data_IF_592579172583
#
_entry.id   IF_592579172583
#
_cell.length_a   1.000
_cell.length_b   1.000
_cell.length_c   1.000
_cell.angle_alpha   90.00
_cell.angle_beta   90.00
_cell.angle_gamma   90.00
#
_symmetry.space_group_name_H-M   'P 1'
#
loop_
_entity.id
_entity.type
_entity.pdbx_description
1 polymer ?
#
# COMPACT_ATOMS: atom_id res chain seq x y z
N UNK A 1 8.31 -23.30 -26.21
CA UNK A 1 7.74 -23.23 -24.53
C UNK A 1 7.41 -22.34 -24.02
N UNK A 2 6.76 -22.01 -23.00
CA UNK A 2 6.55 -21.02 -22.28
C UNK A 2 7.60 -20.40 -21.35
N UNK A 3 8.18 -18.82 -21.27
CA UNK A 3 8.89 -18.29 -20.67
C UNK A 3 9.28 -17.97 -19.34
N UNK A 4 7.28 -17.80 -19.16
CA UNK A 4 6.68 -18.01 -17.21
C UNK A 4 5.25 -18.97 -17.25
N UNK A 5 5.46 -19.18 -16.39
CA UNK A 5 3.75 -20.43 -16.33
C UNK A 5 3.82 -19.90 -15.46
N UNK A 6 2.59 -19.77 -14.83
CA UNK A 6 2.20 -19.87 -13.17
C UNK A 6 0.71 -20.49 -12.89
N UNK A 7 0.51 -21.32 -12.39
CA UNK A 7 -0.35 -22.08 -11.63
C UNK A 7 -0.66 -22.36 -10.72
N UNK A 8 -2.31 -22.37 -10.34
CA UNK A 8 -3.13 -22.30 -8.84
C UNK A 8 -2.47 -20.64 -8.16
N UNK A 9 -2.71 -20.12 -8.38
CA UNK A 9 -1.78 -18.66 -7.35
C UNK A 9 -3.11 -18.58 -6.41
N UNK A 10 -2.70 -18.58 -5.14
CA UNK A 10 -3.96 -17.96 -4.24
C UNK A 10 -2.71 -17.18 -3.40
N UNK A 11 -3.75 -16.17 -3.08
CA UNK A 11 -3.03 -15.52 -1.43
C UNK A 11 -4.55 -15.20 -1.09
N UNK A 12 -3.89 -14.94 0.16
CA UNK A 12 -4.75 -14.89 1.57
C UNK A 12 -4.58 -13.56 2.60
N UNK A 13 -5.30 -12.76 2.62
CA UNK A 13 -4.78 -11.86 4.04
C UNK A 13 -6.21 -11.84 5.15
N UNK A 14 -5.45 -12.16 6.24
CA UNK A 14 -6.54 -11.93 7.36
C UNK A 14 -7.01 -11.01 7.46
N UNK A 15 -8.36 -10.61 7.87
CA UNK A 15 -9.22 -9.46 8.17
C UNK A 15 -8.77 -9.05 10.01
N UNK A 16 -8.57 -8.34 9.97
CA UNK A 16 -8.69 -7.14 11.06
C UNK A 16 -9.55 -6.69 11.60
N UNK A 17 -10.40 -7.75 13.04
CA UNK A 17 -11.91 -7.60 13.49
C UNK A 17 -11.46 -6.31 14.61
N UNK A 18 -12.30 -5.42 14.81
CA UNK A 18 -12.20 -4.41 16.17
C UNK A 18 -12.23 -5.80 17.07
N UNK A 19 -11.10 -5.18 17.66
CA UNK A 19 -10.82 -5.35 19.31
C UNK A 19 -11.87 -6.32 20.48
N UNK A 20 -13.39 -5.58 20.32
CA UNK A 20 -14.69 -5.71 20.82
C UNK A 20 -14.77 -7.01 20.05
N UNK A 21 -14.61 -7.30 18.96
CA UNK A 21 -15.55 -8.53 18.11
C UNK A 21 -14.27 -9.79 17.74
N UNK A 22 -13.18 -9.28 18.24
CA UNK A 22 -11.93 -10.34 18.93
C UNK A 22 -11.78 -11.91 19.19
N UNK A 23 -13.33 -12.49 19.18
CA UNK A 23 -13.46 -13.46 19.37
C UNK A 23 -13.19 -15.28 19.07
N UNK A 24 -12.81 -14.89 17.82
CA UNK A 24 -12.90 -16.09 16.56
C UNK A 24 -11.17 -15.88 16.55
N UNK A 25 -10.80 -16.96 14.92
CA UNK A 25 -9.66 -17.12 14.68
C UNK A 25 -10.09 -15.71 13.35
N UNK A 26 -9.32 -15.25 12.84
CA UNK A 26 -8.98 -14.38 11.85
C UNK A 26 -9.39 -15.20 10.47
N UNK A 27 -10.73 -14.24 10.08
CA UNK A 27 -11.42 -14.33 8.69
C UNK A 27 -10.27 -13.74 7.53
N UNK A 28 -10.25 -15.05 6.87
CA UNK A 28 -9.80 -14.69 5.58
C UNK A 28 -9.91 -13.77 4.59
N UNK A 29 -9.51 -13.44 3.87
CA UNK A 29 -9.79 -13.20 2.66
C UNK A 29 -8.75 -13.23 1.38
N UNK A 30 -9.82 -13.71 0.78
CA UNK A 30 -8.32 -14.38 -1.09
C UNK A 30 -8.51 -12.86 -1.91
N UNK A 31 -7.66 -12.50 -1.58
CA UNK A 31 -7.19 -11.63 -2.85
C UNK A 31 -6.75 -11.91 -4.36
N UNK A 32 -6.26 -13.20 -3.88
CA UNK A 32 -5.97 -14.25 -5.50
C UNK A 32 -6.69 -15.33 -4.99
N UNK A 33 -7.20 -16.06 -6.26
CA UNK A 33 -8.40 -17.48 -6.20
C UNK A 33 -7.74 -18.51 -7.06
N UNK A 34 -6.93 -18.86 -7.13
CA UNK A 34 -6.19 -19.72 -8.31
C UNK A 34 -5.94 -19.01 -9.46
N UNK A 35 -4.96 -18.39 -9.40
CA UNK A 35 -4.83 -17.84 -11.03
C UNK A 35 -3.71 -18.68 -11.71
N UNK A 36 -4.32 -18.81 -12.66
CA UNK A 36 -3.21 -19.53 -14.14
C UNK A 36 -3.24 -18.87 -15.43
N UNK A 37 -2.01 -18.65 -15.79
CA UNK A 37 -1.65 -17.97 -17.45
C UNK A 37 -0.12 -18.25 -17.53
N UNK A 38 -0.04 -18.24 -18.91
CA UNK A 38 1.42 -18.75 -19.60
C UNK A 38 1.88 -17.39 -20.79
N UNK A 39 3.40 -17.37 -20.51
CA UNK A 39 3.94 -16.42 -21.28
C UNK A 39 4.63 -16.94 -22.39
N UNK A 40 4.89 -16.55 -23.74
CA UNK A 40 5.44 -17.15 -24.49
C UNK A 40 6.83 -16.21 -24.66
N UNK A 41 7.71 -16.20 -25.70
CA UNK A 41 9.13 -15.64 -25.51
C UNK A 41 8.94 -14.88 -26.63
N UNK A 42 8.89 -13.21 -26.29
CA UNK A 42 8.85 -11.85 -27.08
C UNK A 42 6.94 -11.59 -27.08
N UNK A 43 6.56 -12.22 -26.26
CA UNK A 43 5.08 -11.74 -26.32
C UNK A 43 5.17 -10.87 -24.69
N UNK A 44 3.86 -9.62 -24.79
CA UNK A 44 3.13 -9.07 -23.80
C UNK A 44 1.78 -9.29 -23.72
N UNK A 45 1.65 -9.96 -22.15
CA UNK A 45 0.53 -10.02 -21.34
C UNK A 45 -0.19 -9.15 -20.76
N UNK A 46 -1.23 -8.51 -21.04
CA UNK A 46 -2.13 -7.29 -20.24
C UNK A 46 -2.53 -7.97 -19.43
N UNK A 47 -2.63 -7.40 -18.04
CA UNK A 47 -3.62 -7.57 -16.99
C UNK A 47 -4.76 -6.40 -16.82
N UNK A 48 -5.93 -6.57 -16.71
CA UNK A 48 -6.87 -5.63 -16.43
C UNK A 48 -7.76 -5.70 -15.94
N UNK A 49 -8.35 -4.75 -15.33
CA UNK A 49 -9.84 -4.90 -13.71
C UNK A 49 -9.15 -3.91 -13.45
N UNK A 50 -10.80 -3.79 -12.65
CA UNK A 50 -10.76 -2.81 -11.50
C UNK A 50 -9.35 -2.82 -11.02
N UNK A 51 -9.36 -1.29 -9.70
CA UNK A 51 -8.60 -0.79 -8.66
C UNK A 51 -8.00 -2.39 -7.72
N UNK A 52 -9.74 -2.98 -7.40
CA UNK A 52 -9.80 -3.71 -6.46
C UNK A 52 -9.22 -4.91 -6.75
N UNK A 53 -8.74 -5.34 -7.66
CA UNK A 53 -8.71 -6.95 -8.80
C UNK A 53 -7.72 -7.75 -8.21
N UNK A 54 -6.56 -6.54 -7.69
CA UNK A 54 -5.33 -7.25 -6.85
C UNK A 54 -4.20 -7.40 -8.23
N UNK A 55 -4.18 -6.47 -8.97
CA UNK A 55 -3.15 -6.77 -10.15
C UNK A 55 -2.02 -6.44 -9.97
N UNK A 56 -1.55 -5.55 -8.80
CA UNK A 56 -0.29 -5.15 -8.14
C UNK A 56 0.38 -6.71 -7.25
N UNK A 57 -1.04 -7.09 -6.71
CA UNK A 57 -0.09 -8.13 -5.67
C UNK A 57 0.36 -9.10 -6.37
N UNK A 58 -0.52 -9.31 -7.59
CA UNK A 58 -0.43 -10.74 -8.47
C UNK A 58 1.34 -10.46 -9.54
N UNK A 59 1.72 -9.23 -9.64
CA UNK A 59 2.90 -8.73 -10.26
C UNK A 59 4.15 -8.92 -8.99
N UNK A 60 3.80 -8.41 -7.65
CA UNK A 60 4.76 -8.44 -6.99
C UNK A 60 5.09 -9.93 -6.26
N UNK A 61 3.43 -10.89 -6.61
CA UNK A 61 4.03 -12.45 -6.53
C UNK A 61 4.98 -12.76 -7.58
N UNK A 62 4.52 -12.76 -8.77
CA UNK A 62 5.73 -13.25 -10.09
C UNK A 62 6.70 -12.80 -9.66
N UNK A 63 6.97 -11.41 -9.17
CA UNK A 63 8.67 -10.86 -8.87
C UNK A 63 9.29 -11.42 -8.12
N UNK A 64 8.31 -12.16 -6.94
CA UNK A 64 9.26 -12.72 -5.52
C UNK A 64 9.46 -11.96 -4.80
N UNK A 65 8.56 -10.50 -4.89
CA UNK A 65 8.80 -9.52 -3.66
C UNK A 65 7.66 -10.05 -2.74
N UNK A 66 6.44 -11.04 -3.01
CA UNK A 66 5.63 -11.39 -1.54
C UNK A 66 5.60 -12.71 -2.08
N UNK A 67 5.30 -13.95 -1.58
CA UNK A 67 5.02 -15.39 -1.33
C UNK A 67 3.61 -15.11 -1.88
N UNK A 68 3.37 -16.10 -2.43
CA UNK A 68 2.07 -16.84 -2.65
C UNK A 68 1.70 -17.56 -1.91
N UNK A 69 0.68 -18.36 -1.11
CA UNK A 69 -0.45 -18.97 -0.59
C UNK A 69 0.03 -20.87 -0.88
N UNK A 70 -0.53 -20.62 -2.42
CA UNK A 70 -0.43 -21.97 -3.22
C UNK A 70 0.39 -21.59 -4.58
N UNK A 71 0.66 -22.87 -4.96
CA UNK A 71 0.90 -22.90 -6.48
C UNK A 71 2.24 -22.91 -6.84
N UNK A 72 2.41 -22.55 -7.77
CA UNK A 72 3.86 -22.58 -8.80
C UNK A 72 4.23 -21.26 -9.38
N UNK A 73 5.49 -20.62 -9.49
CA UNK A 73 5.77 -19.68 -10.63
C UNK A 73 6.95 -20.82 -11.03
N UNK A 74 6.97 -21.41 -12.61
CA UNK A 74 7.99 -21.36 -13.22
C UNK A 74 8.54 -20.44 -13.91
N UNK A 75 9.51 -19.79 -14.04
CA UNK A 75 10.59 -19.71 -14.99
C UNK A 75 12.07 -19.71 -15.17
N UNK A 76 13.01 -20.23 -16.42
CA UNK A 76 14.61 -19.86 -15.96
C UNK A 76 15.32 -18.56 -16.04
N UNK A 77 14.51 -17.57 -15.82
CA UNK A 77 14.62 -15.64 -16.46
C UNK A 77 14.37 -15.42 -15.39
N UNK A 78 15.14 -14.49 -15.03
CA UNK A 78 15.38 -13.35 -14.32
C UNK A 78 14.25 -12.41 -14.39
N UNK A 79 13.48 -12.05 -13.41
CA UNK A 79 11.87 -11.09 -13.82
C UNK A 79 12.66 -9.64 -13.21
N UNK A 80 12.06 -8.55 -13.57
CA UNK A 80 12.55 -7.09 -13.32
C UNK A 80 11.21 -6.40 -13.03
N UNK A 81 10.72 -5.89 -12.32
CA UNK A 81 9.82 -5.35 -11.62
C UNK A 81 9.82 -3.56 -12.15
N UNK A 82 8.79 -3.21 -12.68
CA UNK A 82 8.80 -1.55 -12.92
C UNK A 82 7.94 -0.90 -12.15
N UNK A 83 7.39 -0.88 -10.85
CA UNK A 83 6.51 -0.19 -9.87
C UNK A 83 7.25 0.72 -9.32
N UNK A 84 6.32 1.79 -8.50
CA UNK A 84 7.23 2.75 -7.71
C UNK A 84 7.48 2.19 -6.55
N UNK A 85 6.93 1.10 -6.20
CA UNK A 85 7.79 0.38 -4.64
C UNK A 85 8.60 -0.15 -4.84
N UNK A 86 9.71 -0.03 -5.95
CA UNK A 86 10.61 -0.55 -6.14
C UNK A 86 11.57 0.27 -5.79
N UNK A 87 11.31 1.85 -5.81
CA UNK A 87 12.16 2.92 -5.74
C UNK A 87 12.87 3.12 -4.07
N UNK A 88 13.85 2.97 -3.90
CA UNK A 88 13.88 3.95 -2.79
C UNK A 88 14.32 4.86 -2.46
N UNK A 89 13.66 5.70 -1.45
CA UNK A 89 13.19 6.49 -1.67
C UNK A 89 14.42 7.64 -0.75
N UNK A 90 15.15 6.89 0.29
CA UNK A 90 16.30 7.20 1.13
C UNK A 90 17.41 7.46 0.77
N UNK A 91 17.31 7.28 -1.07
CA UNK A 91 18.60 6.73 -1.84
C UNK A 91 18.84 8.08 -3.30
N UNK A 92 19.67 8.79 -3.67
CA UNK A 92 20.01 9.67 -4.84
C UNK A 92 18.93 8.35 -5.79
N UNK A 93 18.79 9.20 -7.37
CA UNK A 93 18.10 8.38 -8.51
C UNK A 93 19.71 7.67 -8.78
N UNK A 94 21.04 8.05 -9.13
CA UNK A 94 22.16 7.30 -8.93
C UNK A 94 22.47 6.43 -7.97
N UNK A 95 21.84 5.86 -7.37
CA UNK A 95 22.37 5.00 -6.18
C UNK A 95 21.59 3.91 -6.43
N UNK A 96 19.94 4.66 -6.73
CA UNK A 96 19.20 3.22 -7.13
C UNK A 96 19.44 2.66 -8.38
N UNK A 97 19.93 3.08 -9.62
CA UNK A 97 20.77 2.43 -10.47
C UNK A 97 22.06 1.46 -9.87
N UNK A 98 22.58 2.07 -9.26
CA UNK A 98 23.98 0.77 -8.78
C UNK A 98 23.17 0.24 -7.80
N UNK A 99 22.21 0.53 -7.13
CA UNK A 99 21.65 -0.76 -6.06
C UNK A 99 21.44 -2.07 -7.18
N UNK A 100 20.45 -1.37 -8.36
CA UNK A 100 20.23 -2.53 -9.04
C UNK A 100 21.14 -3.34 -9.52
N UNK A 101 22.22 -2.50 -10.07
CA UNK A 101 23.21 -3.17 -10.91
C UNK A 101 23.52 -4.16 -9.86
N UNK A 102 24.49 -3.50 -8.57
CA UNK A 102 25.32 -4.14 -7.64
C UNK A 102 24.64 -5.66 -7.32
N UNK A 103 23.34 -5.47 -7.35
CA UNK A 103 22.64 -6.73 -7.31
C UNK A 103 22.26 -7.47 -8.43
N UNK A 104 22.48 -7.66 -9.60
CA UNK A 104 23.02 -8.36 -10.77
C UNK A 104 24.43 -9.16 -10.88
N UNK A 105 25.45 -8.61 -9.88
CA UNK A 105 26.65 -9.11 -10.41
C UNK A 105 27.82 -9.15 -11.47
N UNK A 106 26.86 -8.11 -12.15
CA UNK A 106 27.85 -8.04 -13.06
C UNK A 106 29.51 -7.02 -12.92
N UNK A 107 30.03 -7.56 -14.29
CA UNK A 107 31.09 -6.85 -13.98
C UNK A 107 31.66 -5.35 -13.97
N UNK A 108 32.05 -4.33 -13.76
CA UNK A 108 32.24 -2.97 -13.58
C UNK A 108 32.19 -2.16 -14.99
N UNK A 109 32.85 -2.94 -15.78
CA UNK A 109 32.71 -2.56 -17.18
C UNK A 109 31.41 -2.39 -17.81
N UNK A 110 30.70 -3.21 -17.62
CA UNK A 110 28.93 -3.70 -18.11
C UNK A 110 28.26 -2.83 -16.89
N UNK A 111 28.48 -2.57 -15.70
CA UNK A 111 28.06 -2.01 -14.78
C UNK A 111 27.70 -0.75 -15.56
N UNK A 112 28.87 -0.02 -15.49
CA UNK A 112 29.00 1.60 -15.90
C UNK A 112 28.22 1.92 -17.49
N UNK A 113 27.99 0.58 -18.41
CA UNK A 113 27.25 0.68 -19.73
C UNK A 113 26.02 1.04 -19.21
N UNK A 114 25.55 -0.11 -18.49
CA UNK A 114 24.35 0.26 -18.11
C UNK A 114 23.69 1.01 -17.24
N UNK A 115 24.91 1.68 -16.66
CA UNK A 115 23.77 2.64 -15.69
C UNK A 115 24.25 4.20 -16.73
N UNK A 116 25.25 4.33 -17.53
CA UNK A 116 25.21 5.00 -18.49
C UNK A 116 24.09 5.09 -19.39
N UNK A 117 23.60 3.62 -19.63
CA UNK A 117 22.47 3.72 -20.81
C UNK A 117 20.97 4.11 -19.66
N UNK A 118 20.91 3.63 -18.46
CA UNK A 118 19.50 4.11 -17.79
C UNK A 118 19.18 5.36 -17.57
N UNK A 119 20.70 6.46 -17.32
CA UNK A 119 20.92 7.72 -17.15
C UNK A 119 20.36 8.75 -18.15
N UNK A 120 20.76 8.15 -19.24
CA UNK A 120 20.82 8.44 -20.74
C UNK A 120 19.46 8.55 -21.12
N UNK A 121 18.51 7.35 -20.19
CA UNK A 121 17.62 7.37 -21.13
C UNK A 121 16.12 7.79 -20.22
N UNK A 122 16.18 8.27 -18.83
CA UNK A 122 15.11 8.35 -18.15
C UNK A 122 15.20 10.34 -17.81
N UNK A 123 16.42 11.08 -18.77
CA UNK A 123 16.77 12.21 -18.81
C UNK A 123 16.50 13.06 -17.74
N UNK A 124 17.60 12.99 -16.44
CA UNK A 124 16.84 13.51 -15.39
C UNK A 124 18.10 14.64 -14.89
N UNK A 125 19.29 14.94 -15.36
CA UNK A 125 20.04 15.74 -15.47
C UNK A 125 20.47 15.64 -14.13
N UNK A 126 20.32 17.25 -13.39
CA UNK A 126 21.06 17.15 -11.74
C UNK A 126 20.12 16.91 -10.98
N UNK A 127 18.99 16.16 -11.16
CA UNK A 127 18.15 15.89 -10.36
C UNK A 127 18.41 14.26 -9.74
N UNK A 128 19.35 13.57 -11.08
CA UNK A 128 19.65 11.89 -10.77
C UNK A 128 20.59 12.06 -9.42
N UNK A 129 21.10 13.21 -8.74
CA UNK A 129 21.96 13.54 -7.31
C UNK A 129 21.12 13.88 -6.19
N UNK A 130 19.61 14.48 -6.78
CA UNK A 130 18.48 14.56 -5.18
C UNK A 130 17.98 12.87 -4.96
N UNK A 131 17.86 13.16 -3.66
CA UNK A 131 17.33 11.74 -2.89
C UNK A 131 15.90 11.50 -3.61
N UNK A 132 15.75 10.42 -3.99
CA UNK A 132 14.10 9.81 -5.06
C UNK A 132 13.06 10.12 -4.21
N UNK A 133 13.10 10.23 -2.54
CA UNK A 133 11.86 10.96 -1.86
C UNK A 133 11.48 12.19 -2.62
N UNK A 134 11.97 12.97 -3.39
CA UNK A 134 11.77 14.41 -3.58
C UNK A 134 11.54 14.62 -5.27
N UNK A 135 11.21 13.23 -5.91
CA UNK A 135 10.83 13.16 -7.07
C UNK A 135 9.35 12.99 -7.19
N UNK A 136 8.80 13.72 -8.25
CA UNK A 136 7.56 13.93 -8.34
C UNK A 136 7.09 12.36 -8.99
N UNK A 137 6.00 11.60 -8.83
CA UNK A 137 5.38 10.54 -9.09
C UNK A 137 5.88 9.89 -10.78
N UNK A 138 5.53 10.71 -11.99
CA UNK A 138 6.25 11.11 -12.86
C UNK A 138 7.83 10.31 -13.11
N UNK A 139 8.38 11.19 -12.20
CA UNK A 139 9.80 10.97 -12.27
C UNK A 139 10.17 9.36 -11.74
N UNK A 140 9.48 9.05 -10.54
CA UNK A 140 10.02 7.69 -10.10
C UNK A 140 9.13 6.57 -11.02
N UNK A 141 8.40 6.77 -11.76
CA UNK A 141 8.03 5.90 -12.93
C UNK A 141 9.31 5.89 -13.95
N UNK A 142 9.37 7.01 -14.49
CA UNK A 142 11.05 7.18 -15.64
C UNK A 142 11.92 6.17 -14.83
N UNK A 143 12.36 6.39 -13.65
CA UNK A 143 13.29 5.55 -13.37
C UNK A 143 12.98 4.33 -12.76
N UNK A 144 12.12 3.95 -12.25
CA UNK A 144 11.41 2.20 -12.61
C UNK A 144 11.27 1.56 -13.90
N UNK A 145 11.12 2.50 -14.83
CA UNK A 145 11.24 1.70 -15.97
C UNK A 145 12.42 1.58 -16.70
N UNK A 146 13.39 2.80 -16.40
CA UNK A 146 14.61 2.85 -16.91
C UNK A 146 15.68 1.48 -16.36
N UNK A 147 15.39 1.17 -14.57
CA UNK A 147 16.17 0.03 -14.20
C UNK A 147 15.32 -1.11 -14.93
N UNK A 148 14.09 -1.91 -14.73
CA UNK A 148 12.99 -2.61 -15.50
C UNK A 148 13.91 -3.11 -17.35
N UNK A 149 14.11 -1.95 -18.03
CA UNK A 149 13.99 -2.40 -19.55
C UNK A 149 14.98 -2.24 -19.52
N UNK A 150 16.43 -1.69 -18.73
CA UNK A 150 17.90 -1.82 -19.22
C UNK A 150 18.84 -2.37 -18.74
N UNK A 151 18.33 -3.28 -17.21
CA UNK A 151 19.12 -4.01 -16.70
C UNK A 151 18.78 -5.90 -16.81
N UNK A 152 19.61 -6.26 -17.92
CA UNK A 152 19.17 -7.72 -18.34
C UNK A 152 18.11 -8.15 -18.45
N UNK A 153 16.68 -7.47 -18.84
CA UNK A 153 15.58 -7.58 -19.67
C UNK A 153 15.37 -9.07 -20.24
N UNK A 154 14.74 -9.44 -18.94
CA UNK A 154 14.09 -11.22 -19.81
C UNK A 154 12.64 -11.05 -19.54
N UNK A 155 12.39 -11.18 -18.64
CA UNK A 155 10.48 -10.59 -18.19
C UNK A 155 10.81 -9.82 -17.65
N UNK A 156 9.98 -8.64 -18.08
CA UNK A 156 9.41 -7.42 -17.33
C UNK A 156 7.88 -6.94 -17.12
N UNK A 157 8.00 -6.99 -15.86
CA UNK A 157 6.79 -6.56 -15.03
C UNK A 157 6.33 -5.17 -15.16
N UNK A 158 4.96 -4.44 -15.98
CA UNK A 158 4.89 -3.56 -15.13
C UNK A 158 3.93 -2.70 -14.53
N UNK A 159 3.96 -2.52 -14.10
CA UNK A 159 2.59 -2.05 -12.38
C UNK A 159 1.96 -0.75 -12.35
N UNK A 160 0.80 -0.15 -13.55
CA UNK A 160 0.50 0.82 -13.06
C UNK A 160 1.55 2.43 -13.34
N UNK A 161 2.70 2.42 -13.81
CA UNK A 161 3.38 3.64 -13.95
C UNK A 161 3.50 4.16 -15.37
N UNK A 162 2.84 3.22 -16.50
CA UNK A 162 2.78 3.87 -17.85
C UNK A 162 1.72 5.03 -18.11
N UNK A 163 0.53 5.33 -16.75
CA UNK A 163 -0.08 6.65 -16.86
C UNK A 163 0.40 7.80 -16.07
N UNK A 164 1.64 7.08 -15.46
CA UNK A 164 2.74 8.71 -14.98
C UNK A 164 3.22 9.88 -15.84
N UNK A 165 3.64 9.01 -17.29
CA UNK A 165 4.62 9.29 -18.44
C UNK A 165 3.96 10.73 -18.89
N UNK A 166 4.59 11.46 -19.26
CA UNK A 166 4.30 12.51 -20.38
C UNK A 166 4.18 11.97 -21.34
N UNK A 167 3.22 12.54 -22.71
CA UNK A 167 3.61 12.05 -24.08
C UNK A 167 5.16 11.65 -24.68
N UNK A 168 6.01 12.45 -24.74
CA UNK A 168 7.26 12.26 -25.22
C UNK A 168 8.02 11.09 -24.34
N UNK A 169 7.95 10.86 -23.09
CA UNK A 169 9.06 9.87 -22.75
C UNK A 169 7.98 8.45 -22.73
N UNK A 170 6.51 8.58 -23.26
CA UNK A 170 5.67 7.46 -22.81
C UNK A 170 5.85 6.83 -24.58
N UNK A 171 6.04 7.42 -25.39
CA UNK A 171 6.50 7.08 -27.39
C UNK A 171 8.15 6.79 -27.06
N UNK A 172 9.13 7.01 -26.11
CA UNK A 172 10.32 6.12 -25.97
C UNK A 172 10.19 5.16 -25.19
N UNK A 173 9.80 4.63 -24.31
CA UNK A 173 9.15 3.64 -23.30
C UNK A 173 8.81 2.58 -24.52
N UNK A 174 7.53 2.98 -25.14
CA UNK A 174 7.05 2.50 -26.39
C UNK A 174 7.78 1.65 -27.18
N UNK A 175 8.84 2.56 -27.98
CA UNK A 175 9.60 2.41 -28.77
C UNK A 175 10.48 1.05 -28.24
N UNK A 176 11.03 1.38 -27.08
CA UNK A 176 11.86 0.81 -25.97
C UNK A 176 11.83 -1.01 -25.78
N UNK A 177 10.23 -1.01 -25.54
CA UNK A 177 9.37 -1.97 -25.38
C UNK A 177 9.28 -3.12 -26.50
N UNK A 178 9.00 -2.51 -27.87
CA UNK A 178 9.03 -2.98 -29.14
C UNK A 178 10.54 -3.73 -29.28
N UNK A 179 11.02 -2.80 -29.11
CA UNK A 179 12.63 -3.03 -29.51
C UNK A 179 13.13 -4.36 -28.81
N UNK A 180 12.41 -4.59 -27.37
CA UNK A 180 12.66 -5.07 -26.48
C UNK A 180 11.87 -6.76 -26.52
N UNK A 181 10.79 -6.66 -27.22
CA UNK A 181 10.04 -8.22 -27.80
C UNK A 181 10.51 -8.30 -29.26
N UNK A 182 11.47 -7.76 -29.92
CA UNK A 182 11.98 -7.91 -30.95
C UNK A 182 13.32 -8.73 -30.47
N UNK A 183 13.80 -8.82 -29.69
CA UNK A 183 14.74 -9.73 -29.16
C UNK A 183 14.13 -11.03 -28.65
N UNK A 184 12.69 -11.28 -28.31
CA UNK A 184 12.23 -12.52 -27.32
C UNK A 184 12.20 -11.70 -26.05
N UNK A 185 12.43 -10.59 -25.32
CA UNK A 185 11.98 -10.18 -23.92
C UNK A 185 10.43 -10.47 -23.73
N UNK A 186 9.26 -10.56 -23.20
CA UNK A 186 8.63 -10.78 -22.52
C UNK A 186 7.65 -9.72 -21.20
N UNK A 187 6.93 -9.60 -21.66
CA UNK A 187 5.99 -8.25 -21.03
C UNK A 187 4.91 -9.12 -20.09
N UNK A 188 5.15 -8.31 -18.87
CA UNK A 188 3.51 -8.45 -17.99
C UNK A 188 2.98 -6.95 -17.96
N UNK A 189 2.14 -6.73 -18.29
CA UNK A 189 1.45 -5.30 -18.52
C UNK A 189 0.20 -5.28 -17.23
N UNK A 190 0.50 -4.61 -16.23
CA UNK A 190 -0.89 -4.07 -15.31
C UNK A 190 -1.41 -2.83 -15.45
N UNK A 191 -2.47 -2.43 -15.97
CA UNK A 191 -3.16 -0.88 -15.76
C UNK A 191 -4.73 -1.36 -16.06
N UNK A 192 -4.71 -0.40 -15.33
CA UNK A 192 -6.81 0.21 -15.69
C UNK A 192 -7.52 0.55 -17.60
N UNK A 193 -6.03 1.33 -17.86
CA UNK A 193 -6.47 1.47 -19.29
C UNK A 193 -5.98 0.84 -20.32
N UNK A 194 -7.59 0.52 -20.70
CA UNK A 194 -7.81 -0.42 -22.30
C UNK A 194 -6.79 0.02 -23.35
N UNK A 195 -5.90 1.49 -23.49
CA UNK A 195 -5.44 1.78 -24.67
C UNK A 195 -4.15 1.44 -24.75
N UNK A 196 -3.54 0.67 -23.10
CA UNK A 196 -1.96 0.59 -23.18
C UNK A 196 -2.28 -1.03 -23.58
N UNK A 197 -3.21 -1.91 -23.22
CA UNK A 197 -3.74 -3.18 -23.69
C UNK A 197 -3.37 -2.94 -25.02
N UNK A 198 -4.30 -2.67 -25.75
CA UNK A 198 -3.99 -2.38 -27.11
C UNK A 198 -3.28 -2.29 -27.69
N UNK A 199 -2.35 -1.55 -27.28
CA UNK A 199 -0.74 -1.13 -27.52
C UNK A 199 -0.03 -1.36 -27.49
N UNK A 200 -0.13 -2.55 -26.69
CA UNK A 200 1.81 -2.98 -26.16
C UNK A 200 1.20 -4.82 -26.20
N UNK A 201 -0.01 -5.25 -25.58
CA UNK A 201 0.18 -6.90 -25.16
C UNK A 201 -0.91 -7.51 -26.61
N UNK A 202 -0.67 -8.70 -26.85
CA UNK A 202 -1.45 -9.76 -27.81
C UNK A 202 -2.45 -9.97 -27.39
N UNK A 203 -2.09 -11.17 -25.77
CA UNK A 203 -3.40 -11.40 -24.95
C UNK A 203 -2.94 -10.82 -23.41
N UNK A 204 -4.51 -10.86 -23.07
CA UNK A 204 -4.96 -9.86 -21.93
C UNK A 204 -5.85 -10.91 -20.85
N UNK A 205 -5.34 -10.79 -19.45
CA UNK A 205 -6.46 -11.60 -18.74
C UNK A 205 -7.04 -11.00 -17.85
N UNK A 206 -7.98 -10.84 -18.34
CA UNK A 206 -8.94 -9.73 -17.10
C UNK A 206 -9.45 -10.69 -15.43
N UNK A 207 -8.74 -10.16 -15.01
CA UNK A 207 -8.60 -10.35 -13.52
C UNK A 207 -10.01 -9.31 -12.76
N UNK A 208 -10.79 -10.12 -12.01
CA UNK A 208 -11.71 -9.25 -10.98
C UNK A 208 -11.49 -9.63 -9.84
N UNK A 209 -12.05 -9.47 -8.70
CA UNK A 209 -11.77 -10.05 -7.00
C UNK A 209 -11.08 -11.51 -7.10
N UNK A 210 -10.10 -11.28 -7.58
CA UNK A 210 -9.20 -11.82 -7.13
C UNK A 210 -9.28 -13.31 -8.21
N UNK A 211 -10.28 -13.62 -9.33
CA UNK A 211 -10.41 -14.69 -9.95
C UNK A 211 -10.26 -14.08 -11.67
N UNK A 212 -9.53 -15.13 -12.24
CA UNK A 212 -9.81 -14.95 -13.74
C UNK A 212 -11.12 -14.98 -14.35
N UNK A 213 -11.71 -13.67 -15.08
CA UNK A 213 -13.17 -13.58 -15.48
C UNK A 213 -12.42 -14.00 -16.90
N UNK A 214 -11.85 -13.81 -18.26
CA UNK A 214 -10.96 -14.58 -18.91
C UNK A 214 -9.63 -14.25 -19.58
N UNK A 215 -9.11 -14.95 -20.47
CA UNK A 215 -7.89 -14.71 -20.88
C UNK A 215 -7.58 -15.04 -22.37
N UNK A 216 -7.18 -14.33 -23.23
CA UNK A 216 -7.36 -14.57 -24.28
C UNK A 216 -6.69 -13.57 -25.00
N UNK A 217 -6.87 -13.48 -26.49
CA UNK A 217 -6.40 -12.10 -27.36
C UNK A 217 -7.37 -11.16 -26.99
N UNK A 218 -6.29 -10.56 -26.83
CA UNK A 218 -6.89 -8.57 -26.06
C UNK A 218 -7.59 -8.23 -26.84
N UNK A 219 -8.08 -7.97 -27.56
CA UNK A 219 -9.36 -7.42 -28.66
C UNK A 219 -10.67 -7.77 -27.97
N UNK A 220 -10.73 -9.14 -28.00
CA UNK A 220 -11.72 -10.24 -27.80
C UNK A 220 -11.95 -9.55 -25.88
N UNK A 221 -11.44 -10.23 -25.22
CA UNK A 221 -11.16 -9.76 -23.84
C UNK A 221 -11.79 -8.61 -23.32
N UNK A 222 -11.18 -7.82 -23.81
CA UNK A 222 -10.81 -5.81 -23.91
C UNK A 222 -12.70 -5.27 -24.27
N UNK A 223 -13.58 -6.09 -25.28
CA UNK A 223 -15.16 -5.96 -25.71
C UNK A 223 -15.52 -6.39 -24.48
N UNK A 224 -15.13 -7.88 -23.65
CA UNK A 224 -16.22 -8.40 -22.94
C UNK A 224 -15.94 -7.48 -21.33
N UNK A 225 -14.74 -6.91 -21.20
CA UNK A 225 -14.24 -6.12 -20.22
C UNK A 225 -14.89 -4.74 -20.25
N UNK A 226 -15.03 -3.82 -21.57
CA UNK A 226 -15.75 -3.20 -21.29
C UNK A 226 -17.44 -2.97 -21.13
N UNK A 227 -17.85 -4.16 -21.52
CA UNK A 227 -19.25 -4.64 -21.84
C UNK A 227 -19.83 -4.81 -20.43
N UNK A 228 -18.53 -5.30 -19.17
CA UNK A 228 -18.79 -5.90 -18.01
C UNK A 228 -18.75 -4.23 -17.51
N UNK A 229 -18.10 -3.31 -17.75
CA UNK A 229 -18.23 -1.74 -17.09
C UNK A 229 -19.62 -1.55 -17.36
N UNK A 230 -20.15 -1.64 -18.56
CA UNK A 230 -21.22 -0.65 -18.95
C UNK A 230 -22.45 -1.31 -18.03
N UNK A 231 -22.23 -2.36 -18.25
CA UNK A 231 -23.78 -3.05 -17.72
C UNK A 231 -23.30 -2.79 -15.84
N UNK A 232 -22.11 -2.85 -15.26
CA UNK A 232 -21.71 -2.20 -13.95
C UNK A 232 -22.44 -0.87 -13.44
N UNK A 233 -21.90 -0.07 -14.37
CA UNK A 233 -22.05 1.48 -14.34
C UNK A 233 -23.79 1.79 -14.65
N UNK A 234 -24.96 1.08 -15.66
CA UNK A 234 -25.98 0.83 -15.75
C UNK A 234 -26.81 0.32 -14.44
N UNK A 235 -26.39 -0.06 -13.31
CA UNK A 235 -27.04 -0.50 -12.51
C UNK A 235 -27.28 0.75 -11.21
N UNK A 236 -28.24 0.75 -10.62
CA UNK A 236 -28.72 1.68 -9.59
C UNK A 236 -27.40 1.31 -8.13
N UNK A 237 -27.69 2.51 -7.05
CA UNK A 237 -26.63 2.48 -6.04
C UNK A 237 -26.92 0.89 -5.60
N UNK A 238 -27.81 0.68 -5.24
CA UNK A 238 -28.41 -0.12 -4.22
C UNK A 238 -27.73 -1.27 -4.91
N UNK A 239 -28.38 -2.02 -6.30
CA UNK A 239 -27.75 -3.61 -6.85
C UNK A 239 -26.05 -2.67 -7.03
N UNK A 240 -25.14 -1.76 -7.73
CA UNK A 240 -23.79 -2.16 -7.56
C UNK A 240 -23.31 -2.22 -5.79
N UNK A 241 -23.94 -2.08 -4.99
CA UNK A 241 -23.70 -2.09 -3.34
C UNK A 241 -23.92 -3.92 -3.32
N UNK A 242 -24.92 -4.03 -3.33
CA UNK A 242 -25.36 -5.88 -2.93
C UNK A 242 -24.26 -6.53 -4.01
N UNK A 243 -24.23 -6.17 -5.62
CA UNK A 243 -23.14 -6.91 -6.07
C UNK A 243 -21.82 -6.47 -5.51
N UNK A 244 -21.37 -5.90 -4.91
CA UNK A 244 -20.21 -5.48 -4.39
C UNK A 244 -20.12 -6.60 -3.43
N UNK A 245 -20.70 -6.90 -2.41
CA UNK A 245 -20.93 -6.94 -1.25
C UNK A 245 -20.97 -8.95 -1.43
N UNK A 246 -21.66 -9.31 -2.81
CA UNK A 246 -21.71 -10.55 -2.82
C UNK A 246 -20.60 -11.33 -3.81
N UNK A 247 -19.48 -10.35 -3.96
CA UNK A 247 -18.67 -10.60 -4.84
C UNK A 247 -17.67 -10.51 -3.39
N UNK A 248 -17.07 -9.89 -2.64
CA UNK A 248 -16.56 -9.85 -1.35
C UNK A 248 -16.85 -11.14 -0.70
N UNK A 249 -18.00 -11.61 -0.20
CA UNK A 249 -18.50 -12.52 0.28
C UNK A 249 -18.24 -13.61 -0.45
N UNK A 250 -18.15 -14.40 -1.40
CA UNK A 250 -17.51 -14.99 -2.35
C UNK A 250 -15.64 -15.19 -2.01
N UNK A 251 -15.08 -13.61 -1.83
CA UNK A 251 -13.43 -14.12 -1.70
C UNK A 251 -13.64 -14.42 -0.25
N UNK A 252 -14.69 -14.54 0.91
CA UNK A 252 -14.36 -14.78 2.22
C UNK A 252 -14.47 -15.95 2.04
N UNK A 253 -15.50 -16.60 1.26
CA UNK A 253 -16.23 -17.66 1.22
C UNK A 253 -15.16 -18.84 0.36
N UNK A 254 -14.36 -18.61 -0.08
CA UNK A 254 -13.12 -19.28 -0.45
C UNK A 254 -12.59 -20.22 -0.45
N UNK A 255 -12.82 -21.53 -1.14
CA UNK A 255 -12.52 -22.60 -0.53
C UNK A 255 -11.29 -23.37 -1.37
N UNK A 256 -9.76 -22.81 -1.02
CA UNK A 256 -8.67 -23.60 -1.49
C UNK A 256 -8.12 -24.95 -1.29
N UNK A 257 -9.16 -25.70 -1.06
CA UNK A 257 -9.08 -26.68 -1.26
C UNK A 257 -9.44 -27.70 -2.79
N UNK A 258 -10.28 -26.73 -3.52
CA UNK A 258 -10.95 -27.00 -4.75
C UNK A 258 -9.67 -26.76 -5.79
N UNK A 259 -8.77 -25.62 -5.51
CA UNK A 259 -7.86 -25.67 -6.33
C UNK A 259 -7.22 -26.72 -5.60
N UNK A 260 -6.81 -27.26 -5.14
CA UNK A 260 -5.72 -28.20 -4.63
C UNK A 260 -6.28 -29.71 -5.53
N UNK A 261 -7.42 -29.83 -5.33
CA UNK A 261 -8.56 -30.95 -5.71
C UNK A 261 -8.07 -30.81 -7.52
N UNK A 262 -8.03 -30.01 -8.32
CA UNK A 262 -8.25 -29.65 -9.30
C UNK A 262 -6.86 -30.08 -9.50
N UNK A 263 -5.50 -29.46 -9.22
CA UNK A 263 -4.19 -29.43 -9.16
C UNK A 263 -3.88 -30.99 -8.59
N UNK A 264 -4.56 -31.72 -7.76
CA UNK A 264 -4.63 -33.13 -7.76
C UNK A 264 -5.00 -34.07 -8.74
N UNK A 265 -6.13 -34.05 -9.39
CA UNK A 265 -6.30 -34.00 -10.68
C UNK A 265 -5.81 -34.50 -11.61
N UNK A 266 -5.15 -33.06 -12.05
CA UNK A 266 -3.89 -32.62 -13.16
C UNK A 266 -2.57 -33.69 -12.92
N UNK A 267 -2.13 -33.58 -11.83
CA UNK A 267 -0.78 -35.13 -10.98
C UNK A 267 -1.18 -35.81 -11.23
N UNK A 268 -2.57 -36.77 -10.77
CA UNK A 268 -2.93 -38.12 -11.48
C UNK A 268 -2.62 -38.40 -12.76
N UNK A 269 -2.92 -37.47 -13.39
CA UNK A 269 -2.96 -37.45 -15.33
C UNK A 269 -1.47 -37.92 -15.49
N UNK A 270 -0.40 -37.64 -14.95
CA UNK A 270 0.81 -37.30 -14.90
C UNK A 270 1.41 -38.55 -14.13
N UNK A 271 0.69 -39.56 -13.19
CA UNK A 271 1.37 -40.84 -13.30
C UNK A 271 1.40 -40.85 -11.76
N UNK A 272 1.01 -39.62 -10.93
CA UNK A 272 1.32 -39.30 -9.36
C UNK A 272 0.06 -40.65 -8.84
N UNK A 273 0.54 -40.93 -7.80
CA UNK A 273 -0.44 -42.00 -7.13
C UNK A 273 -1.20 -40.95 -5.72
N UNK A 274 -2.13 -41.75 -5.00
CA UNK A 274 -1.98 -41.17 -3.17
C UNK A 274 -1.18 -41.51 -3.04
N UNK A 275 -0.79 -42.06 -2.69
CA UNK A 275 0.75 -42.34 -1.73
C UNK A 275 1.76 -40.86 -1.97
N UNK A 276 1.81 -40.54 -3.13
CA UNK A 276 2.40 -38.94 -3.23
C UNK A 276 1.63 -37.48 -2.73
N UNK A 277 0.48 -38.06 -2.58
CA UNK A 277 -0.24 -36.96 -1.86
C UNK A 277 0.05 -35.98 -0.94
N UNK A 278 0.65 -36.40 0.20
CA UNK A 278 1.32 -36.03 1.14
C UNK A 278 2.44 -35.08 0.55
N UNK A 279 3.01 -35.56 0.12
CA UNK A 279 4.22 -34.69 -0.95
C UNK A 279 3.55 -33.35 -1.70
N UNK A 280 3.06 -34.18 -2.39
CA UNK A 280 2.30 -33.05 -3.62
C UNK A 280 1.46 -31.48 -3.07
N UNK A 281 0.85 -31.88 -1.83
CA UNK A 281 0.11 -31.61 -0.64
C UNK A 281 0.91 -30.16 -0.50
N UNK A 282 2.50 -30.88 0.78
CA UNK A 282 3.49 -29.66 0.70
C UNK A 282 4.36 -28.75 -0.04
N UNK A 283 4.26 -29.49 -1.29
CA UNK A 283 4.85 -28.45 -2.07
C UNK A 283 3.80 -27.36 -2.68
N UNK A 284 1.97 -27.84 -2.97
CA UNK A 284 1.40 -26.78 -3.28
C UNK A 284 1.34 -25.68 -2.54
N UNK A 285 1.05 -26.31 -1.12
CA UNK A 285 1.07 -25.03 0.11
C UNK A 285 2.28 -24.80 -0.03
N UNK A 286 1.95 -23.34 -0.15
CA UNK A 286 3.96 -22.39 0.03
C UNK A 286 4.21 -22.00 1.48
N UNK A 287 3.16 -21.34 1.76
CA UNK A 287 3.28 -20.66 3.28
C UNK A 287 2.49 -21.72 4.36
N UNK A 288 3.08 -22.10 5.23
CA UNK A 288 2.68 -23.31 6.25
C UNK A 288 2.45 -22.76 7.29
N UNK A 289 1.14 -23.32 7.61
CA UNK A 289 0.01 -23.34 8.47
C UNK A 289 -1.46 -22.57 7.56
N UNK A 290 -1.42 -22.98 5.85
CA UNK A 290 -2.50 -22.61 5.62
C UNK A 290 -3.02 -23.29 4.59
N UNK A 291 -2.30 -24.92 4.89
CA UNK A 291 -3.35 -26.07 4.72
C UNK A 291 -4.19 -26.17 5.33
N UNK A 292 -5.50 -26.19 5.18
CA UNK A 292 -6.64 -26.63 5.77
C UNK A 292 -6.79 -27.88 6.22
N UNK A 293 -6.16 -28.90 6.11
CA UNK A 293 -6.01 -30.29 6.76
C UNK A 293 -4.87 -30.35 7.80
N UNK A 294 -3.87 -29.60 7.64
CA UNK A 294 -2.97 -29.78 8.67
C UNK A 294 -3.88 -29.13 9.97
N UNK A 295 -4.22 -27.51 9.82
CA UNK A 295 -5.02 -26.96 10.57
C UNK A 295 -5.72 -27.95 11.33
N UNK A 296 -6.94 -28.15 10.43
CA UNK A 296 -8.09 -29.22 11.30
C UNK A 296 -7.62 -30.17 11.88
N UNK A 297 -6.50 -30.84 11.59
CA UNK A 297 -5.68 -31.85 12.32
C UNK A 297 -5.02 -31.42 13.28
N UNK A 298 -4.10 -30.32 13.27
CA UNK A 298 -3.78 -29.57 14.44
C UNK A 298 -4.82 -28.73 15.77
N UNK A 299 -6.13 -28.53 14.85
CA UNK A 299 -6.74 -28.02 15.58
C UNK A 299 -7.82 -29.18 16.34
N UNK A 300 -7.53 -30.37 16.13
CA UNK A 300 -8.36 -31.82 16.81
C UNK A 300 -7.00 -32.29 17.69
N UNK A 301 -6.09 -32.05 17.31
CA UNK A 301 -5.22 -32.86 18.09
C UNK A 301 -4.78 -31.75 19.01
N UNK A 302 -4.69 -30.23 19.38
CA UNK A 302 -5.20 -29.32 20.52
C UNK A 302 -6.95 -29.73 21.35
N UNK A 303 -7.62 -29.71 20.48
CA UNK A 303 -9.09 -30.35 21.21
C UNK A 303 -9.21 -31.68 21.81
N UNK A 304 -8.06 -32.52 21.38
CA UNK A 304 -7.88 -34.01 22.29
C UNK A 304 -6.92 -33.77 23.17
N UNK A 305 -5.95 -32.93 22.94
CA UNK A 305 -5.14 -32.73 24.16
C UNK A 305 -5.67 -31.59 25.21
N UNK A 306 -6.68 -30.99 24.89
CA UNK A 306 -7.66 -30.10 26.15
C UNK A 306 -8.64 -30.78 26.93
N UNK A 307 -9.48 -32.52 26.47
CA UNK A 307 -10.14 -33.42 26.92
C UNK A 307 -9.05 -34.48 27.71
N UNK A 308 -7.85 -34.23 27.33
CA UNK A 308 -6.81 -35.43 28.39
C UNK A 308 -7.57 -34.91 29.92
N UNK A 309 -7.76 -35.42 31.14
CA UNK A 309 -8.08 -35.01 32.33
C UNK A 309 -7.20 -34.96 32.76
N UNK A 310 -6.82 -33.22 33.59
CA UNK A 310 -5.74 -32.87 34.22
C UNK A 310 -5.90 -33.64 35.44
N UNK A 311 -4.92 -34.90 35.68
CA UNK A 311 -5.42 -35.26 36.95
C UNK A 311 -4.82 -34.38 37.94
N UNK A 312 -5.60 -33.95 38.92
CA UNK A 312 -5.36 -32.63 40.13
C UNK A 312 -4.45 -33.67 40.91
N UNK A 313 -3.61 -33.66 40.72
CA UNK A 313 -2.30 -33.45 41.99
C UNK A 313 -1.80 -32.14 42.90
N UNK A 314 -2.84 -31.54 42.64
CA UNK A 314 -3.05 -30.09 43.69
C UNK A 314 -3.64 -30.52 45.11
N UNK A 315 -4.50 -31.53 45.37
CA UNK A 315 -5.62 -31.57 46.34
C UNK A 315 -5.08 -31.93 47.54
N UNK A 316 -3.87 -32.47 47.21
CA UNK A 316 -3.18 -32.84 48.37
C UNK A 316 -2.17 -32.20 48.66
N UNK A 317 -1.54 -31.08 48.01
CA UNK A 317 -1.02 -29.83 48.71
C UNK A 317 -1.65 -28.86 49.22
N UNK A 318 -2.73 -28.32 48.99
CA UNK A 318 -3.52 -27.46 49.85
C UNK A 318 -4.31 -28.25 50.84
N UNK A 319 -4.63 -29.19 50.89
CA UNK A 319 -4.71 -30.29 52.19
C UNK A 319 -3.46 -30.03 53.21
N UNK A 320 -2.22 -29.72 52.99
CA UNK A 320 -1.30 -29.83 53.73
C UNK A 320 -0.68 -27.96 54.16
N UNK A 321 -0.99 -27.29 53.56
CA UNK A 321 -1.43 -25.37 53.83
C UNK A 321 -2.10 -25.46 54.33
N UNK A 322 -3.44 -26.15 54.63
CA UNK A 322 -4.27 -26.00 55.85
C UNK A 322 -3.80 -25.87 57.18
N UNK A 323 -3.63 -27.32 57.00
CA UNK A 323 -3.35 -27.94 58.39
C UNK A 323 -2.18 -27.32 59.24
N UNK A 324 -1.38 -26.71 58.21
CA UNK A 324 0.05 -25.52 59.21
C UNK A 324 -0.37 -24.50 59.90
N UNK A 325 -1.38 -23.77 59.06
CA UNK A 325 -2.26 -22.76 59.50
C UNK A 325 -2.92 -22.58 60.55
N UNK A 326 -3.48 -24.06 60.93
CA UNK A 326 -4.76 -24.56 61.89
C UNK A 326 -3.78 -24.53 63.32
N UNK A 327 -2.03 -24.96 62.40
CA UNK A 327 -1.46 -25.13 64.28
C UNK A 327 -1.12 -23.99 64.68
N UNK A 328 -0.78 -22.84 63.69
CA UNK A 328 0.08 -21.82 63.90
C UNK A 328 -0.82 -20.83 64.30
N UNK A 329 -2.23 -20.86 64.37
CA UNK A 329 -3.24 -20.21 65.05
C UNK A 329 -3.65 -20.57 66.21
N UNK A 330 -4.11 -21.94 66.96
CA UNK A 330 -3.87 -22.34 68.13
C UNK A 330 -2.95 -21.71 69.14
N UNK A 331 -1.87 -21.16 69.27
CA UNK A 331 -1.15 -20.90 70.00
C UNK A 331 -1.34 -19.76 71.11
N UNK A 332 -1.57 -18.89 70.57
CA UNK A 332 -1.53 -17.63 71.03
C UNK A 332 -2.25 -17.13 72.11
N UNK A 333 -3.64 -17.84 72.59
CA UNK A 333 -4.28 -17.48 74.01
C UNK A 333 -3.56 -17.55 75.16
N UNK A 334 -2.85 -18.02 75.64
CA UNK A 334 -2.13 -18.07 76.90
C UNK A 334 -0.79 -17.45 77.29
N UNK A 335 -0.29 -16.07 77.30
CA UNK A 335 0.14 -14.94 77.36
C UNK A 335 0.17 -13.41 77.32
N UNK A 336 -1.35 -13.65 77.47
CA UNK A 336 -1.78 -11.90 77.21
C UNK A 336 -2.37 -11.56 78.84
N UNK A 337 -2.14 -12.41 80.24
CA UNK A 337 -2.49 -12.10 81.34
C UNK A 337 -1.66 -12.17 82.52
N UNK A 338 -0.75 -11.29 82.15
CA UNK A 338 0.29 -10.98 83.34
C UNK A 338 1.40 -10.29 83.14
N UNK A 339 1.04 -8.66 83.72
CA UNK A 339 2.29 -8.18 84.14
C UNK A 339 1.76 -6.17 83.37
N UNK A 340 1.28 -5.66 85.12
CA UNK A 340 1.28 -4.12 85.19
C UNK A 340 1.73 -4.17 86.68
N UNK A 341 1.62 -2.90 87.06
CA UNK A 341 2.94 -2.05 88.01
C UNK A 341 3.72 -1.91 88.10
N UNK A 342 4.64 -0.72 87.88
CA UNK A 342 4.33 0.29 88.65
C UNK A 342 5.73 1.53 88.39
N UNK A 343 5.55 2.84 88.90
CA UNK A 343 6.52 3.50 88.18
C UNK A 343 7.29 4.51 89.19
N UNK A 344 8.31 5.18 88.20
CA UNK A 344 8.77 6.29 88.44
C UNK A 344 10.63 6.54 89.26
N UNK A 345 11.59 7.26 88.52
CA UNK A 345 12.54 8.15 88.80
C UNK A 345 13.24 7.87 88.39
N UNK A 346 13.89 8.82 87.71
CA UNK A 346 15.21 9.94 87.41
C UNK A 346 16.58 9.20 87.79
N UNK A 347 17.57 9.85 86.35
CA UNK A 347 18.97 10.62 86.75
C UNK A 347 20.00 9.76 86.07
N UNK A 348 20.88 10.40 85.16
CA UNK A 348 22.55 10.19 84.98
C UNK A 348 22.77 9.18 84.49
N UNK A 349 23.51 9.71 82.60
CA UNK A 349 24.69 9.00 82.83
C UNK A 349 25.00 8.14 81.35
N UNK A 350 25.74 8.20 80.20
CA UNK A 350 26.58 7.67 79.66
C UNK A 350 26.39 6.69 78.49
N UNK A 351 26.28 7.27 77.50
CA UNK A 351 27.57 6.67 76.04
C UNK A 351 26.96 5.06 75.38
N UNK A 352 26.84 5.22 74.35
CA UNK A 352 26.87 3.80 73.28
C UNK A 352 26.06 2.69 73.22
N UNK A 353 26.05 3.29 71.72
CA UNK A 353 26.12 2.19 70.58
C UNK A 353 25.04 1.31 70.11
N UNK A 354 24.78 1.24 69.06
CA UNK A 354 23.94 0.10 68.11
C UNK A 354 22.37 0.22 68.13
N UNK A 355 21.72 0.43 67.05
CA UNK A 355 20.64 0.17 65.83
C UNK A 355 19.67 -0.89 66.57
N UNK A 356 18.45 -0.44 66.76
CA UNK A 356 17.29 -0.87 65.22
C UNK A 356 16.24 0.25 65.42
N UNK A 357 16.03 0.45 64.26
CA UNK A 357 14.61 -0.04 63.75
C UNK A 357 13.42 1.06 64.77
N UNK A 358 12.92 2.13 64.07
CA UNK A 358 11.07 2.89 63.75
C UNK A 358 10.70 3.70 65.14
N UNK A 359 10.69 4.55 64.86
CA UNK A 359 9.29 5.45 64.73
C UNK A 359 9.51 7.01 64.68
N UNK A 360 8.84 7.12 63.15
CA UNK A 360 7.74 8.59 62.92
C UNK A 360 8.23 9.63 63.78
N UNK A 361 8.96 10.69 63.14
CA UNK A 361 7.72 12.23 63.19
C UNK A 361 8.04 12.47 61.57
N UNK A 362 6.84 12.74 60.95
CA UNK A 362 6.49 13.88 60.42
C UNK A 362 6.98 15.33 60.72
N UNK A 363 7.67 15.84 60.16
CA UNK A 363 7.81 16.93 59.55
C UNK A 363 9.15 17.39 58.60
N UNK A 364 9.48 16.46 57.88
CA UNK A 364 10.35 16.76 56.78
C UNK A 364 10.27 16.57 55.61
N UNK A 365 9.44 15.76 55.37
CA UNK A 365 9.24 15.24 53.39
C UNK A 365 7.89 16.58 52.92
N UNK A 366 7.87 17.48 53.66
CA UNK A 366 7.13 18.61 53.09
C UNK A 366 8.30 19.81 52.18
N UNK A 367 9.84 19.52 51.95
CA UNK A 367 10.45 20.48 51.84
C UNK A 367 11.24 20.10 50.44
N UNK A 368 11.13 18.82 50.00
CA UNK A 368 12.41 18.56 49.27
C UNK A 368 11.44 18.06 47.82
N UNK A 369 10.11 18.11 47.43
CA UNK A 369 9.11 17.67 46.16
C UNK A 369 8.91 18.71 45.11
N UNK A 370 9.00 20.77 45.94
CA UNK A 370 9.28 21.55 45.63
C UNK A 370 10.61 22.18 44.49
N UNK A 371 11.38 21.27 44.47
CA UNK A 371 12.60 21.83 44.23
C UNK A 371 12.70 21.05 42.72
N UNK A 372 12.37 19.92 42.45
CA UNK A 372 12.39 19.13 41.15
C UNK A 372 11.65 18.92 40.22
N UNK A 373 10.73 20.12 40.41
CA UNK A 373 9.18 20.24 39.00
C UNK A 373 9.71 21.52 38.88
N UNK A 374 10.51 22.36 38.83
CA UNK A 374 10.39 23.83 38.57
C UNK A 374 11.68 24.19 37.53
N UNK A 375 12.97 22.83 37.78
CA UNK A 375 13.70 23.13 36.72
C UNK A 375 13.71 22.11 35.24
N UNK A 376 12.52 21.38 35.26
CA UNK A 376 12.32 20.53 33.54
C UNK A 376 11.04 21.81 32.82
N UNK A 377 10.16 22.36 33.68
CA UNK A 377 9.47 23.15 33.37
C UNK A 377 9.69 24.46 32.48
N UNK A 378 10.92 24.77 33.12
CA UNK A 378 11.81 25.93 32.20
C UNK A 378 12.65 25.51 31.41
N UNK A 379 13.16 24.66 30.99
CA UNK A 379 13.88 23.72 29.91
C UNK A 379 13.09 23.64 28.26
N UNK A 380 11.63 23.36 28.73
CA UNK A 380 10.97 22.98 27.50
C UNK A 380 10.13 23.94 27.00
N UNK A 381 10.02 25.31 27.87
CA UNK A 381 9.78 26.72 27.40
C UNK A 381 10.77 27.34 26.55
N UNK A 382 11.86 27.21 26.80
CA UNK A 382 13.11 28.04 26.12
C UNK A 382 13.24 27.28 24.80
N UNK A 383 13.26 26.03 24.73
CA UNK A 383 13.18 24.99 23.24
C UNK A 383 11.88 25.44 22.45
N UNK A 384 10.92 25.59 22.94
CA UNK A 384 9.99 25.98 22.06
C UNK A 384 9.29 27.45 21.59
N UNK A 385 10.03 28.56 22.53
CA UNK A 385 10.61 29.45 21.41
C UNK A 385 11.00 30.06 20.59
N UNK A 386 12.56 29.20 20.54
CA UNK A 386 13.52 29.07 19.79
C UNK A 386 13.13 28.60 18.46
N UNK A 387 11.95 27.23 17.97
CA UNK A 387 11.29 26.94 17.25
C UNK A 387 10.34 28.21 16.47
N UNK A 388 9.33 28.64 16.98
CA UNK A 388 8.53 29.64 16.78
C UNK A 388 8.95 30.78 16.12
N UNK A 389 10.26 31.07 16.39
CA UNK A 389 11.02 32.36 15.91
C UNK A 389 11.64 32.20 14.27
N UNK A 390 12.01 30.60 14.51
CA UNK A 390 12.72 30.09 13.06
C UNK A 390 11.37 30.06 11.82
N UNK A 391 10.09 29.21 12.58
CA UNK A 391 9.28 29.17 12.13
C UNK A 391 8.45 30.23 11.24
N UNK A 392 8.17 31.31 12.21
CA UNK A 392 7.89 33.27 11.58
C UNK A 392 8.53 33.57 10.57
N UNK A 393 10.13 33.58 10.91
CA UNK A 393 11.17 33.81 9.14
C UNK A 393 10.90 33.06 8.13
N UNK A 394 10.56 31.87 8.21
CA UNK A 394 10.46 31.01 6.79
C UNK A 394 9.25 31.13 6.54
N UNK A 395 8.52 31.48 6.74
CA UNK A 395 6.75 31.47 6.73
C UNK A 395 6.51 33.28 5.81
N UNK A 396 7.31 33.80 6.40
CA UNK A 396 7.18 35.19 6.03
C UNK A 396 8.43 35.46 4.26
N UNK A 397 8.95 34.79 4.07
CA UNK A 397 10.01 34.56 2.62
C UNK A 397 9.38 33.67 1.57
N UNK A 398 8.09 32.90 2.00
CA UNK A 398 7.45 32.10 1.30
C UNK A 398 6.20 32.48 0.96
N UNK A 399 5.41 33.64 1.87
CA UNK A 399 4.59 34.37 1.25
C UNK A 399 4.57 35.71 0.41
N UNK A 400 6.23 36.03 0.22
CA UNK A 400 6.34 37.22 -0.71
C UNK A 400 7.28 36.22 -1.76
N UNK A 401 7.37 35.05 -1.98
CA UNK A 401 8.10 34.58 -3.46
C UNK A 401 6.42 34.30 -4.05
N UNK A 402 5.44 34.07 -3.26
CA UNK A 402 4.02 33.29 -3.75
C UNK A 402 3.61 34.69 -4.59
N UNK A 403 3.96 35.83 -3.80
CA UNK A 403 3.00 36.69 -4.35
C UNK A 403 3.83 37.32 -5.37
N UNK A 404 4.88 37.33 -5.47
CA UNK A 404 5.60 37.53 -7.03
C UNK A 404 5.12 36.60 -8.27
N UNK A 405 5.23 35.24 -7.88
CA UNK A 405 4.49 34.29 -8.82
C UNK A 405 3.15 34.66 -9.19
N UNK A 406 2.06 34.89 -8.11
CA UNK A 406 1.11 35.23 -8.89
C UNK A 406 0.53 36.96 -9.68
N UNK A 407 2.02 37.40 -9.04
CA UNK A 407 1.24 38.60 -9.86
C UNK A 407 2.30 38.40 -11.49
N UNK A 408 3.25 37.49 -11.65
CA UNK A 408 3.57 37.39 -13.03
C UNK A 408 2.67 36.42 -14.01
N UNK A 409 1.61 35.46 -12.90
CA UNK A 409 1.17 34.66 -13.91
C UNK A 409 -0.42 35.74 -14.19
N UNK A 410 -0.97 36.30 -13.48
CA UNK A 410 -1.94 37.56 -13.76
C UNK A 410 -1.33 38.28 -15.11
N UNK A 411 -0.24 38.60 -15.00
CA UNK A 411 0.19 39.67 -16.45
C UNK A 411 0.47 38.43 -18.11
N UNK A 412 1.07 37.59 -17.45
CA UNK A 412 0.98 36.48 -18.73
C UNK A 412 -0.45 36.08 -18.85
N UNK A 413 -1.96 35.94 -18.45
CA UNK A 413 -3.10 35.96 -18.77
C UNK A 413 -3.54 37.07 -19.50
N UNK A 414 -3.34 38.56 -18.90
CA UNK A 414 -4.28 39.13 -19.42
C UNK A 414 -3.75 39.64 -20.59
N UNK A 415 -2.11 39.53 -21.33
CA UNK A 415 -1.79 39.99 -22.35
C UNK A 415 -2.17 38.84 -23.36
N UNK A 416 -2.67 37.42 -22.53
CA UNK A 416 -3.14 36.40 -24.10
C UNK A 416 -4.61 37.20 -24.14
N UNK A 417 -5.35 37.24 -23.29
CA UNK A 417 -6.77 37.82 -23.20
C UNK A 417 -7.11 39.13 -24.46
N UNK A 418 -6.18 39.72 -24.46
CA UNK A 418 -5.94 41.07 -25.38
C UNK A 418 -5.67 40.82 -26.60
N UNK A 419 -4.94 39.97 -26.66
CA UNK A 419 -4.76 39.53 -28.42
C UNK A 419 -5.44 38.54 -28.51
N UNK A 420 -6.46 37.51 -28.07
CA UNK A 420 -7.43 37.36 -28.42
C UNK A 420 -9.30 38.40 -28.52
N UNK A 421 -9.13 39.56 -28.12
CA UNK A 421 -10.22 40.18 -28.40
C UNK A 421 -9.49 41.26 -29.43
N UNK A 422 -8.51 40.80 -30.14
CA UNK A 422 -7.88 42.20 -31.40
C UNK A 422 -9.15 41.71 -32.58
N UNK A 423 -9.64 40.69 -32.61
CA UNK A 423 -11.24 40.15 -33.76
C UNK A 423 -12.31 40.43 -33.10
N UNK A 424 -12.69 40.83 -32.32
CA UNK A 424 -14.04 40.73 -31.49
C UNK A 424 -14.53 42.05 -31.58
N UNK A 425 -15.80 42.06 -31.32
CA UNK A 425 -16.11 43.47 -31.17
C UNK A 425 -17.65 43.18 -29.93
N UNK A 426 -17.67 44.20 -29.49
CA UNK A 426 -18.90 44.46 -28.37
C UNK A 426 -20.13 44.67 -28.26
N UNK A 427 -20.63 43.98 -27.78
CA UNK A 427 -22.54 44.42 -27.85
C UNK A 427 -22.77 44.29 -26.20
N UNK A 428 -24.14 44.67 -26.04
CA UNK A 428 -24.81 45.01 -24.83
C UNK A 428 -25.45 43.97 -24.63
N UNK A 429 -25.59 43.06 -23.56
CA UNK A 429 -27.13 41.87 -23.07
C UNK A 429 -27.79 42.46 -22.63
N UNK A 430 -28.94 42.19 -24.06
CA UNK A 430 -30.28 43.07 -23.59
C UNK A 430 -31.12 41.81 -22.59
N UNK A 431 -32.40 42.09 -22.68
CA UNK A 431 -33.33 40.98 -21.91
C UNK A 431 -34.20 39.75 -22.99
N UNK A 432 -33.46 39.14 -21.80
CA UNK A 432 -33.63 37.37 -23.11
C UNK A 432 -32.64 37.11 -23.66
N UNK A 433 -31.41 37.45 -24.01
CA UNK A 433 -29.85 37.16 -23.91
C UNK A 433 -29.45 36.00 -23.35
N UNK A 434 -29.04 34.65 -23.62
CA UNK A 434 -28.60 33.79 -23.16
C UNK A 434 -27.07 33.67 -23.99
N UNK A 435 -25.98 33.24 -23.44
CA UNK A 435 -24.79 33.00 -24.29
C UNK A 435 -25.05 31.57 -25.13
N UNK A 436 -25.95 30.92 -25.61
CA UNK A 436 -26.12 30.19 -26.62
C UNK A 436 -27.04 31.26 -27.44
N UNK A 437 -27.78 31.75 -27.52
CA UNK A 437 -28.65 32.57 -28.42
C UNK A 437 -27.70 33.52 -28.91
N UNK A 438 -26.42 34.14 -28.28
CA UNK A 438 -25.78 34.97 -28.45
C UNK A 438 -24.27 33.58 -29.39
N UNK A 439 -24.10 33.04 -29.41
CA UNK A 439 -23.47 31.46 -30.01
C UNK A 439 -24.02 31.19 -31.78
N UNK A 440 -24.86 31.16 -31.39
CA UNK A 440 -26.13 31.04 -32.59
C UNK A 440 -25.81 32.34 -33.36
N UNK A 441 -26.55 33.68 -32.91
CA UNK A 441 -26.08 35.13 -33.55
C UNK A 441 -25.00 35.67 -34.48
N UNK A 442 -23.78 34.83 -33.54
CA UNK A 442 -22.52 35.29 -34.18
C UNK A 442 -21.92 34.31 -34.66
N UNK A 443 -22.44 33.16 -34.86
CA UNK A 443 -22.09 32.05 -35.86
C UNK A 443 -20.83 31.42 -35.15
N UNK A 444 -21.10 31.07 -33.47
CA UNK A 444 -19.85 31.10 -33.05
C UNK A 444 -19.66 30.16 -31.54
N UNK A 445 -19.32 29.47 -30.91
CA UNK A 445 -19.48 28.54 -29.80
C UNK A 445 -19.36 29.08 -28.28
N UNK A 446 -20.59 28.73 -27.11
CA UNK A 446 -20.14 29.22 -25.94
C UNK A 446 -19.06 29.53 -25.31
N UNK A 447 -18.99 28.26 -25.59
CA UNK A 447 -16.92 28.30 -24.93
C UNK A 447 -16.21 29.18 -25.47
N UNK A 448 -16.35 29.89 -27.01
CA UNK A 448 -15.74 30.88 -27.44
C UNK A 448 -16.03 31.98 -26.75
N UNK A 449 -17.71 32.80 -26.76
CA UNK A 449 -18.06 33.51 -26.18
C UNK A 449 -17.39 33.53 -25.09
N UNK A 450 -17.28 32.76 -23.81
CA UNK A 450 -16.66 32.61 -22.83
C UNK A 450 -15.74 32.35 -22.28
N UNK A 451 -14.15 32.46 -23.48
CA UNK A 451 -12.77 32.10 -23.22
C UNK A 451 -12.74 34.00 -23.97
N UNK A 452 -13.33 34.74 -24.54
CA UNK A 452 -13.24 35.89 -24.74
C UNK A 452 -13.46 36.98 -23.81
N UNK A 453 -14.50 36.30 -23.19
CA UNK A 453 -15.04 37.47 -22.16
C UNK A 453 -14.60 36.85 -20.32
N UNK A 454 -13.30 35.92 -20.14
CA UNK A 454 -13.32 35.25 -18.67
C UNK A 454 -13.99 34.94 -17.71
N UNK A 455 -15.14 34.27 -18.62
CA UNK A 455 -16.64 33.73 -17.93
C UNK A 455 -15.93 32.56 -17.15
N UNK A 456 -15.04 31.73 -17.37
CA UNK A 456 -14.30 30.14 -17.21
C UNK A 456 -15.75 29.45 -17.75
N UNK A 457 -16.23 28.58 -16.98
CA UNK A 457 -17.26 27.87 -17.36
C UNK A 457 -18.90 28.15 -16.87
N UNK A 458 -19.24 29.85 -16.52
CA UNK A 458 -20.25 30.34 -16.31
C UNK A 458 -21.36 30.48 -17.79
N UNK A 459 -21.93 30.00 -17.59
CA UNK A 459 -23.13 30.24 -18.62
C UNK A 459 -24.36 31.47 -18.01
N UNK A 460 -23.67 32.21 -16.79
CA UNK A 460 -24.89 33.14 -16.54
C UNK A 460 -24.31 34.64 -16.56
N UNK A 461 -25.10 35.49 -17.50
CA UNK A 461 -24.46 36.91 -18.50
C UNK A 461 -25.95 37.89 -17.61
N UNK A 462 -25.86 39.04 -17.57
CA UNK A 462 -26.80 40.08 -17.01
C UNK A 462 -27.19 40.76 -18.30
N UNK A 463 -28.42 40.94 -17.97
CA UNK A 463 -28.75 42.45 -19.07
C UNK A 463 -28.22 43.58 -18.87
N UNK A 464 -27.63 44.18 -19.35
CA UNK A 464 -26.70 45.72 -19.53
C UNK A 464 -25.03 45.08 -19.25
N UNK A 465 -24.62 44.12 -19.30
CA UNK A 465 -23.48 43.41 -19.28
C UNK A 465 -23.43 43.40 -20.74
N UNK A 466 -21.78 44.38 -21.17
CA UNK A 466 -20.94 44.15 -22.43
C UNK A 466 -19.81 43.31 -22.72
N UNK A 467 -20.61 42.22 -23.55
CA UNK A 467 -19.50 41.52 -23.96
C UNK A 467 -18.66 41.58 -25.26
N UNK A 468 -17.93 41.08 -25.33
CA UNK A 468 -16.94 40.77 -26.36
C UNK A 468 -17.30 39.45 -27.06
N UNK A 469 -17.58 39.60 -28.59
CA UNK A 469 -17.85 38.38 -29.45
C UNK A 469 -17.15 38.34 -30.62
N UNK A 470 -16.90 37.11 -31.42
CA UNK A 470 -16.08 37.49 -32.63
C UNK A 470 -17.18 38.30 -33.37
N UNK A 471 -16.28 38.79 -34.98
CA UNK A 471 -17.05 39.88 -35.62
C UNK A 471 -17.50 39.48 -36.64
#
# INVERSE_FOLDING_TARGET
MAKLEIKYITKSAPMLTDSKDNKGAPVKFWELRGIRMDISAGEAVGLIGMNTASKSLLLQIIAGNVKQTTGFITTKHPINLASLSEIDNSLSGLENIRKVIKQKEVDELKGNHLTNAVINFIDFGQWLYQPASSYSLGMKARLALGLALFIEPKVVLIDEVLGLLDRPFFNKVAQKIQDLKDVGCSFIIADTKQLYMEQFCERTMWLQFGQVQDFGPTKEVLEQFTFAQEWFNSLSLPEQNEYLADKQFEQVQFDVNKVYEEFKVEQFKHGYTRKDEPRMRKAFFVERGLDPVVVEQDQKDKQVQSKQPKTSSNFTAWALGALVILILAGGTTYWWHAHQSTSTSQVAKSKQSSSKSSKLTSSQLAASRKAASSVKAAEEASKQKASASQAQAAAKKSSEDAAKAASSAAAASSSSLAAKRANAQTIEVVDGDTLESLAEKYATTVSEIQSLNDLGSSNTIKTGDTLYVPK
#
